data_IF_568595055462
#
_entry.id   IF_568595055462
#
_cell.length_a   1.000
_cell.length_b   1.000
_cell.length_c   1.000
_cell.angle_alpha   90.00
_cell.angle_beta   90.00
_cell.angle_gamma   90.00
#
_symmetry.space_group_name_H-M   'P 1'
#
loop_
_entity.id
_entity.type
_entity.pdbx_description
1 polymer ?
#
# COMPACT_ATOMS: atom_id res chain seq x y z
N UNK A 1 -15.66 13.06 -18.38
CA UNK A 1 -16.17 14.35 -17.72
C UNK A 1 -16.23 13.89 -15.98
N UNK A 2 -14.83 14.48 -15.17
CA UNK A 2 -14.29 14.16 -13.82
C UNK A 2 -15.82 14.56 -13.14
N UNK A 3 -16.40 13.99 -12.56
CA UNK A 3 -17.26 14.84 -11.83
C UNK A 3 -16.36 15.29 -10.26
N UNK A 4 -16.34 16.12 -10.12
CA UNK A 4 -15.92 16.53 -8.93
C UNK A 4 -15.90 16.11 -7.45
N UNK A 5 -15.39 15.15 -6.87
CA UNK A 5 -15.72 14.64 -5.34
C UNK A 5 -15.98 16.15 -4.59
N UNK A 6 -16.69 15.84 -3.94
CA UNK A 6 -16.65 17.28 -3.02
C UNK A 6 -16.03 16.81 -1.60
N UNK A 7 -15.00 16.14 -1.84
CA UNK A 7 -13.97 16.15 -0.93
C UNK A 7 -13.30 17.16 0.04
N UNK A 8 -13.58 17.05 1.43
CA UNK A 8 -12.81 17.82 2.12
C UNK A 8 -11.77 17.51 2.89
N UNK A 9 -10.57 18.46 2.84
CA UNK A 9 -8.98 17.97 3.00
C UNK A 9 -8.76 18.99 3.76
N UNK A 10 -7.92 18.62 5.06
CA UNK A 10 -7.44 19.11 6.32
C UNK A 10 -6.03 18.45 6.44
N UNK A 11 -4.99 19.71 6.70
CA UNK A 11 -3.43 18.96 6.81
C UNK A 11 -3.21 19.91 8.26
N UNK A 12 -2.78 19.27 8.98
CA UNK A 12 -2.50 19.71 10.44
C UNK A 12 -1.27 18.85 11.11
N UNK A 13 -0.23 19.17 11.33
CA UNK A 13 0.92 18.85 11.95
C UNK A 13 1.23 17.68 10.68
N UNK A 14 1.95 16.52 10.94
CA UNK A 14 1.88 15.06 10.45
C UNK A 14 0.77 14.35 10.02
N UNK A 15 -0.52 15.16 10.38
CA UNK A 15 -1.56 14.47 9.79
C UNK A 15 -2.57 15.49 8.71
N UNK A 16 -3.03 14.47 7.21
CA UNK A 16 -3.60 14.69 6.37
C UNK A 16 -4.90 13.76 6.85
N UNK A 17 -6.30 14.61 6.73
CA UNK A 17 -7.24 14.02 6.78
C UNK A 17 -8.72 14.51 5.56
N UNK A 18 -8.53 13.58 4.85
CA UNK A 18 -9.85 13.23 3.77
C UNK A 18 -10.91 12.54 4.60
N UNK A 19 -12.23 13.43 4.20
CA UNK A 19 -13.31 13.06 3.85
C UNK A 19 -14.25 13.71 2.97
N UNK A 20 -15.38 12.35 2.88
CA UNK A 20 -16.53 12.33 1.67
C UNK A 20 -17.59 12.50 2.08
N UNK A 21 -18.82 12.18 1.35
CA UNK A 21 -19.95 12.15 2.04
C UNK A 21 -20.45 10.68 1.20
N UNK A 22 -20.68 9.75 1.73
CA UNK A 22 -20.28 8.18 1.52
C UNK A 22 -21.74 7.37 0.61
N UNK A 23 -23.07 8.54 0.48
CA UNK A 23 -23.86 8.31 -0.55
C UNK A 23 -23.06 8.99 -2.00
N UNK A 24 -21.99 9.67 -2.02
CA UNK A 24 -21.52 10.20 -3.34
C UNK A 24 -20.94 8.56 -4.20
N UNK A 25 -21.84 8.95 -5.34
CA UNK A 25 -21.55 7.55 -6.54
C UNK A 25 -20.12 7.32 -7.00
N UNK A 26 -19.49 6.05 -6.44
CA UNK A 26 -18.14 5.95 -6.84
C UNK A 26 -17.20 6.46 -5.82
N UNK A 27 -17.79 7.37 -4.40
CA UNK A 27 -16.61 8.08 -3.78
C UNK A 27 -15.51 7.46 -3.26
N UNK A 28 -15.78 5.92 -2.47
CA UNK A 28 -14.88 4.96 -2.09
C UNK A 28 -13.38 5.10 -3.04
N UNK A 29 -13.88 4.09 -4.09
CA UNK A 29 -13.21 3.81 -5.22
C UNK A 29 -12.16 5.04 -5.14
N UNK A 30 -12.87 6.06 -5.98
CA UNK A 30 -11.73 7.19 -6.50
C UNK A 30 -11.07 7.93 -5.03
N UNK A 31 -11.77 7.91 -4.04
CA UNK A 31 -11.01 8.23 -2.60
C UNK A 31 -9.43 7.15 -2.22
N UNK A 32 -10.10 6.06 -2.56
CA UNK A 32 -8.78 5.10 -2.19
C UNK A 32 -7.89 5.21 -3.49
N UNK A 33 -8.27 5.17 -4.52
CA UNK A 33 -7.36 5.54 -5.60
C UNK A 33 -6.66 6.62 -5.52
N UNK A 34 -6.98 8.05 -5.07
CA UNK A 34 -5.78 9.40 -4.83
C UNK A 34 -5.33 9.14 -3.64
N UNK A 35 -5.78 8.30 -2.45
CA UNK A 35 -4.86 7.35 -1.70
C UNK A 35 -3.53 6.94 -2.26
N UNK A 36 -4.02 6.05 -2.94
CA UNK A 36 -3.17 5.50 -3.51
C UNK A 36 -2.31 5.73 -4.18
N UNK A 37 -2.37 6.84 -4.94
CA UNK A 37 -1.49 7.77 -5.84
C UNK A 37 -0.47 8.87 -4.62
N UNK A 38 -1.12 9.30 -3.74
CA UNK A 38 -0.56 10.04 -2.27
C UNK A 38 0.89 9.12 -2.03
N UNK A 39 0.10 7.47 -1.85
CA UNK A 39 1.49 7.13 -1.38
C UNK A 39 2.38 6.77 -2.13
N UNK A 40 1.98 6.44 -3.09
CA UNK A 40 3.25 6.14 -4.23
C UNK A 40 4.07 7.45 -4.51
N UNK A 41 3.48 8.75 -4.44
CA UNK A 41 4.04 9.84 -4.26
C UNK A 41 4.94 10.32 -3.32
N UNK A 42 4.48 9.84 -2.18
CA UNK A 42 5.41 9.82 -0.71
C UNK A 42 6.42 9.11 -1.15
N UNK A 43 6.33 7.51 -1.69
CA UNK A 43 7.35 6.58 -2.02
C UNK A 43 8.94 7.07 -2.57
N UNK A 44 8.36 7.84 -4.06
CA UNK A 44 9.52 8.18 -4.24
C UNK A 44 10.14 9.80 -4.05
N UNK A 45 9.77 9.86 -2.83
CA UNK A 45 10.21 11.19 -2.47
C UNK A 45 10.74 10.49 -0.81
N UNK A 46 10.96 9.20 -0.75
CA UNK A 46 11.45 8.51 0.39
C UNK A 46 10.80 8.51 1.70
N UNK A 47 9.32 8.83 1.81
CA UNK A 47 8.19 9.33 2.92
C UNK A 47 7.58 8.25 3.12
N UNK A 48 7.47 7.74 4.36
CA UNK A 48 6.41 6.59 4.36
C UNK A 48 5.21 7.12 5.24
N UNK A 49 3.76 6.68 5.06
CA UNK A 49 2.60 7.44 5.63
C UNK A 49 2.34 5.60 5.94
N UNK A 50 1.35 6.22 7.38
CA UNK A 50 0.22 4.81 7.63
C UNK A 50 -0.90 5.79 7.65
N UNK A 51 -1.90 4.67 7.59
CA UNK A 51 -3.94 5.74 7.98
C UNK A 51 -4.62 5.32 8.60
N UNK A 52 -5.74 4.81 8.39
CA UNK A 52 -6.71 4.15 8.81
C UNK A 52 -8.41 5.21 7.88
N UNK A 53 -8.81 4.06 7.62
CA UNK A 53 -10.32 4.59 6.72
C UNK A 53 -11.16 3.88 7.46
N UNK A 54 -12.22 5.34 8.13
CA UNK A 54 -13.72 4.38 8.77
C UNK A 54 -15.19 5.24 8.05
N UNK A 55 -15.82 4.55 8.55
CA UNK A 55 -17.54 5.56 7.94
C UNK A 55 -18.31 5.46 8.96
N UNK A 56 -18.63 7.00 9.66
CA UNK A 56 -19.62 7.25 10.52
C UNK A 56 -19.95 8.99 10.80
N UNK A 57 -20.12 9.35 11.47
CA UNK A 57 -20.93 10.57 12.18
C UNK A 57 -19.11 11.37 11.80
N UNK A 58 -19.27 12.85 11.06
CA UNK A 58 -18.28 13.28 10.82
C UNK A 58 -18.12 14.68 10.50
N UNK A 59 -17.84 16.28 11.16
CA UNK A 59 -18.12 17.27 11.23
C UNK A 59 -16.78 17.79 10.49
N UNK A 60 -16.55 17.86 8.77
CA UNK A 60 -15.11 18.54 8.61
C UNK A 60 -15.69 20.05 8.22
N UNK A 61 -15.39 21.04 8.51
CA UNK A 61 -15.38 22.60 8.57
C UNK A 61 -13.47 23.26 8.07
N UNK A 62 -13.84 24.37 7.79
CA UNK A 62 -12.50 24.81 7.51
C UNK A 62 -12.16 24.95 8.87
N UNK A 63 -13.16 25.06 10.12
CA UNK A 63 -12.65 25.28 11.31
C UNK A 63 -12.84 24.23 12.16
N UNK A 64 -13.30 23.49 11.76
CA UNK A 64 -13.84 22.21 13.35
C UNK A 64 -13.47 20.71 11.88
N UNK A 65 -13.38 19.84 12.94
CA UNK A 65 -12.90 18.64 12.74
C UNK A 65 -13.23 17.80 13.61
N UNK A 66 -14.18 16.95 13.87
CA UNK A 66 -14.33 15.95 15.10
C UNK A 66 -15.71 15.02 14.59
N UNK A 67 -15.97 13.94 15.57
CA UNK A 67 -17.03 12.73 15.24
C UNK A 67 -16.23 11.87 15.90
N UNK A 68 -17.26 10.64 15.60
CA UNK A 68 -16.94 9.34 16.09
C UNK A 68 -15.97 8.59 14.76
N UNK A 69 -16.18 8.77 13.62
CA UNK A 69 -15.29 8.49 12.69
C UNK A 69 -14.01 9.23 12.42
N UNK A 70 -13.72 10.20 12.87
CA UNK A 70 -11.99 10.50 13.04
C UNK A 70 -11.18 9.91 14.13
N UNK A 71 -12.53 9.54 15.49
CA UNK A 71 -11.67 8.62 16.46
C UNK A 71 -11.08 7.50 15.81
N UNK A 72 -12.54 7.09 15.51
CA UNK A 72 -12.19 5.44 14.67
C UNK A 72 -10.80 5.42 14.38
N UNK A 73 -11.07 6.18 13.13
CA UNK A 73 -9.78 6.42 11.91
C UNK A 73 -8.32 6.43 12.78
N UNK A 74 -8.08 7.12 13.41
CA UNK A 74 -7.21 7.66 14.46
C UNK A 74 -6.35 6.25 15.43
N UNK A 75 -7.70 5.80 16.12
CA UNK A 75 -7.54 4.77 16.58
C UNK A 75 -7.41 3.55 15.85
N UNK A 76 -7.57 3.03 14.89
CA UNK A 76 -7.30 1.89 14.22
C UNK A 76 -5.69 2.09 13.73
N UNK A 77 -5.57 3.69 12.97
CA UNK A 77 -4.53 3.76 12.66
C UNK A 77 -3.06 3.77 13.71
N UNK A 78 -3.24 4.25 14.63
CA UNK A 78 -2.53 4.26 16.07
C UNK A 78 -2.49 2.33 16.26
N UNK A 79 -3.17 1.86 16.50
CA UNK A 79 -2.83 0.38 17.18
C UNK A 79 -3.49 -0.55 16.32
N UNK A 80 -3.36 -0.38 15.15
CA UNK A 80 -3.57 -1.55 14.53
C UNK A 80 -2.74 -1.67 12.90
N UNK A 81 -2.60 -0.32 12.40
CA UNK A 81 -1.84 -0.08 11.28
C UNK A 81 -0.63 -0.14 11.26
N UNK A 82 0.03 0.19 12.29
CA UNK A 82 1.30 -0.17 12.91
C UNK A 82 2.33 -0.43 12.16
N UNK A 83 2.35 -0.42 10.86
CA UNK A 83 3.35 -0.55 9.54
C UNK A 83 2.70 0.54 8.50
N UNK A 84 3.86 1.08 7.98
CA UNK A 84 3.85 1.78 6.46
C UNK A 84 2.11 1.46 5.62
N UNK A 85 1.20 1.01 5.80
CA UNK A 85 -0.35 1.07 5.21
C UNK A 85 -1.31 1.65 5.89
N UNK A 86 -1.88 1.91 4.30
CA UNK A 86 -3.50 2.96 4.93
C UNK A 86 -4.46 1.12 5.03
N UNK A 87 -5.74 1.42 6.20
CA UNK A 87 -6.17 -0.03 6.29
C UNK A 87 -7.47 0.49 5.85
N UNK A 88 -8.49 -0.71 6.00
CA UNK A 88 -9.94 -0.68 6.36
C UNK A 88 -10.46 -1.56 6.76
N UNK A 89 -11.66 -1.88 7.10
CA UNK A 89 -12.23 -2.73 7.07
C UNK A 89 -13.57 -2.87 5.92
N UNK A 90 -13.82 -4.44 6.00
CA UNK A 90 -14.63 -5.34 5.05
C UNK A 90 -15.89 -4.22 4.58
N UNK A 91 -16.42 -3.59 5.62
CA UNK A 91 -17.42 -2.90 5.55
C UNK A 91 -17.30 -1.26 4.49
N UNK A 92 -15.93 -0.65 4.40
CA UNK A 92 -15.72 0.00 3.33
C UNK A 92 -16.04 -0.51 2.14
N UNK A 93 -15.29 -1.74 1.82
CA UNK A 93 -15.95 -2.31 0.10
C UNK A 93 -16.96 -2.69 0.14
N UNK A 94 -17.97 -3.12 0.79
CA UNK A 94 -19.76 -3.36 0.99
C UNK A 94 -20.13 -1.86 1.16
N UNK A 95 -19.77 -0.69 1.51
CA UNK A 95 -20.14 0.69 1.33
C UNK A 95 -19.95 1.17 0.30
N UNK A 96 -18.50 1.08 -0.44
CA UNK A 96 -18.16 1.27 -1.83
C UNK A 96 -19.14 0.84 -2.96
N UNK A 97 -19.42 -0.53 -2.84
CA UNK A 97 -20.37 -1.26 -3.50
C UNK A 97 -22.15 -0.78 -3.55
N UNK A 98 -22.31 -0.28 -2.10
CA UNK A 98 -23.63 -0.22 -2.00
C UNK A 98 -23.56 1.42 -2.84
N UNK A 99 -22.53 2.78 -2.69
CA UNK A 99 -22.73 3.43 -3.24
C UNK A 99 -21.90 3.59 -4.74
N UNK A 100 -22.06 2.68 -5.25
CA UNK A 100 -21.79 2.63 -7.04
C UNK A 100 -21.75 3.69 -7.91
N UNK A 101 -20.92 4.12 -8.49
CA UNK A 101 -20.81 4.34 -10.04
C UNK A 101 -22.13 4.18 -10.59
N UNK A 102 -22.86 4.90 -11.19
CA UNK A 102 -24.25 4.81 -12.18
C UNK A 102 -23.75 3.70 -12.93
N UNK A 103 -23.05 3.51 -13.71
CA UNK A 103 -22.53 2.97 -14.97
C UNK A 103 -21.81 1.36 -14.17
N UNK A 104 -22.08 0.91 -13.32
CA UNK A 104 -21.37 -0.40 -13.02
C UNK A 104 -23.01 -0.70 -11.77
N UNK A 105 -22.95 -1.94 -11.79
CA UNK A 105 -23.40 -2.74 -10.88
C UNK A 105 -23.06 -2.75 -9.42
N UNK A 106 -23.03 -3.64 -8.82
CA UNK A 106 -22.92 -4.00 -7.02
C UNK A 106 -21.56 -5.36 -7.61
N UNK A 107 -21.51 -5.75 -7.80
CA UNK A 107 -20.62 -6.85 -8.06
C UNK A 107 -19.46 -6.41 -8.88
N UNK A 108 -19.57 -5.51 -9.95
CA UNK A 108 -18.51 -4.57 -10.38
C UNK A 108 -17.73 -4.14 -9.75
N UNK A 109 -18.60 -2.78 -9.28
CA UNK A 109 -17.94 -1.92 -8.39
C UNK A 109 -17.32 -2.35 -6.78
N UNK A 110 -17.69 -3.25 -6.45
CA UNK A 110 -17.05 -4.32 -5.35
C UNK A 110 -15.61 -4.98 -5.82
N UNK A 111 -15.71 -5.97 -6.90
CA UNK A 111 -14.39 -5.76 -7.82
C UNK A 111 -13.09 -4.76 -7.76
N UNK A 112 -14.08 -3.63 -8.49
CA UNK A 112 -12.90 -2.19 -8.54
C UNK A 112 -12.39 -1.73 -7.20
N UNK A 113 -13.05 -1.93 -6.18
CA UNK A 113 -12.67 -1.40 -5.26
C UNK A 113 -11.62 -2.30 -4.46
N UNK A 114 -11.94 -3.76 -4.03
CA UNK A 114 -11.16 -4.39 -4.15
C UNK A 114 -9.75 -4.95 -4.80
N UNK A 115 -9.84 -4.29 -6.59
CA UNK A 115 -8.84 -3.98 -7.53
C UNK A 115 -7.80 -3.22 -6.76
N UNK A 116 -7.61 -2.11 -5.55
CA UNK A 116 -6.99 -1.30 -5.26
C UNK A 116 -6.04 -2.26 -3.67
N UNK A 117 -7.04 -3.40 -3.48
CA UNK A 117 -6.69 -3.65 -2.24
C UNK A 117 -6.31 -4.88 -1.88
N UNK A 118 -5.39 -5.35 -0.90
CA UNK A 118 -4.86 -6.79 -0.42
C UNK A 118 -5.25 -6.87 1.12
N UNK A 119 -5.49 -8.22 1.32
CA UNK A 119 -5.53 -8.25 2.86
C UNK A 119 -4.24 -8.50 3.57
N UNK A 120 -4.37 -8.17 4.91
CA UNK A 120 -3.16 -8.97 5.70
C UNK A 120 -3.26 -10.03 6.31
N UNK A 121 -2.32 -9.93 7.04
CA UNK A 121 -2.84 -11.30 8.00
C UNK A 121 -3.26 -11.41 9.23
N UNK A 122 -3.83 -9.92 9.86
CA UNK A 122 -4.71 -9.51 11.08
C UNK A 122 -6.07 -9.64 9.78
N UNK A 123 -6.13 -10.00 9.30
CA UNK A 123 -7.53 -9.56 8.67
C UNK A 123 -8.30 -8.34 8.03
N UNK A 124 -7.36 -7.24 8.16
CA UNK A 124 -7.60 -6.22 7.89
C UNK A 124 -7.41 -6.32 5.79
N UNK A 125 -7.71 -5.10 5.37
CA UNK A 125 -7.42 -4.80 3.93
C UNK A 125 -6.88 -3.55 4.21
N UNK A 126 -5.40 -3.32 3.14
CA UNK A 126 -4.82 -2.29 2.95
C UNK A 126 -4.57 -1.97 1.38
N UNK A 127 -4.35 -0.72 1.27
CA UNK A 127 -4.52 -0.15 0.26
C UNK A 127 -2.79 -0.51 -0.65
N UNK A 128 -2.98 -1.30 -1.83
CA UNK A 128 -1.96 -2.16 -2.48
C UNK A 128 -0.94 -1.64 -3.11
N UNK A 129 0.08 -0.59 -2.47
CA UNK A 129 0.73 0.58 -3.25
C UNK A 129 2.12 -0.29 -3.41
N UNK A 130 2.25 -2.09 -3.37
CA UNK A 130 3.48 -2.99 -3.83
C UNK A 130 2.95 -3.67 -5.24
N UNK A 131 2.17 -4.78 -5.83
CA UNK A 131 2.58 -5.26 -7.02
C UNK A 131 1.16 -4.36 -7.78
N UNK A 132 -0.06 -4.33 -6.97
CA UNK A 132 -1.00 -3.61 -7.96
C UNK A 132 -1.08 -1.95 -8.63
N UNK A 133 0.42 -1.39 -7.54
CA UNK A 133 0.81 0.03 -7.96
C UNK A 133 0.86 -0.18 -9.84
N UNK A 134 1.26 -0.87 -10.37
CA UNK A 134 1.47 -1.13 -11.76
C UNK A 134 0.31 -0.66 -12.37
N UNK A 135 -1.02 -0.80 -12.21
CA UNK A 135 -2.23 -0.43 -13.07
C UNK A 135 -2.56 1.10 -12.66
N UNK A 136 -1.53 2.04 -11.90
CA UNK A 136 -2.05 3.29 -11.68
C UNK A 136 -0.73 4.22 -12.79
N UNK A 137 0.13 3.69 -13.18
CA UNK A 137 1.13 3.89 -14.20
C UNK A 137 1.16 4.11 -15.52
N UNK A 138 1.14 5.39 -16.34
CA UNK A 138 0.77 5.22 -17.54
C UNK A 138 1.38 4.52 -18.66
N UNK A 139 2.88 4.21 -18.51
CA UNK A 139 3.37 2.70 -19.64
C UNK A 139 3.96 2.08 -18.12
N UNK A 140 3.05 0.64 -17.17
CA UNK A 140 3.40 0.06 -16.73
C UNK A 140 4.81 -0.71 -16.98
N UNK A 141 5.11 -0.99 -18.26
CA UNK A 141 6.32 -1.83 -18.39
C UNK A 141 7.63 -1.17 -18.24
N UNK A 142 7.39 -0.16 -18.18
CA UNK A 142 8.71 1.04 -17.92
C UNK A 142 8.73 1.51 -16.99
N UNK A 143 7.65 1.86 -16.32
CA UNK A 143 7.69 3.06 -15.56
C UNK A 143 7.42 2.24 -13.82
N UNK A 144 7.15 0.81 -14.18
CA UNK A 144 6.95 -0.39 -12.93
C UNK A 144 8.44 -0.87 -12.52
N UNK A 145 9.52 -1.08 -13.22
CA UNK A 145 10.96 -1.48 -13.02
C UNK A 145 11.47 -0.26 -12.25
N UNK A 146 11.35 1.06 -12.76
CA UNK A 146 11.52 1.68 -11.62
C UNK A 146 11.27 2.13 -10.33
N UNK A 147 9.69 2.10 -10.59
CA UNK A 147 9.28 2.05 -9.07
C UNK A 147 9.21 1.01 -8.56
N UNK A 148 9.54 -0.59 -8.79
CA UNK A 148 10.45 -1.50 -8.13
C UNK A 148 11.56 -1.17 -7.47
N UNK A 149 12.62 -0.69 -8.46
CA UNK A 149 13.75 -0.39 -7.58
C UNK A 149 13.82 0.84 -6.54
N UNK A 150 12.98 1.81 -7.14
CA UNK A 150 12.96 3.04 -5.69
C UNK A 150 12.20 2.15 -4.35
N UNK A 151 11.25 1.92 -4.60
CA UNK A 151 10.50 1.32 -3.08
C UNK A 151 11.57 0.27 -3.02
N UNK A 152 11.97 -0.99 -3.03
CA UNK A 152 13.57 -1.50 -2.96
C UNK A 152 14.32 -0.80 -2.03
N UNK A 153 14.72 0.19 -2.67
CA UNK A 153 16.05 1.02 -2.07
C UNK A 153 15.53 1.63 -0.51
N UNK A 154 13.98 2.11 -0.29
CA UNK A 154 13.68 2.43 0.81
C UNK A 154 14.06 1.21 1.64
N UNK A 155 13.09 -0.04 1.42
CA UNK A 155 13.60 -1.46 1.97
C UNK A 155 14.59 -1.84 2.32
N UNK A 156 15.38 -1.23 1.45
CA UNK A 156 17.14 -1.67 2.23
C UNK A 156 17.76 -0.87 3.01
N UNK A 157 17.57 0.55 2.72
CA UNK A 157 18.18 1.92 3.48
C UNK A 157 17.44 1.22 4.86
N UNK A 158 16.19 1.30 4.81
CA UNK A 158 15.34 0.94 6.13
C UNK A 158 15.78 0.09 6.99
N UNK A 159 16.01 -0.76 6.50
CA UNK A 159 16.57 -2.26 7.11
C UNK A 159 17.90 -2.13 7.52
N UNK A 160 18.35 -1.21 6.74
CA UNK A 160 20.47 -1.17 7.49
C UNK A 160 20.31 -0.40 8.41
N UNK A 161 19.59 0.60 8.11
CA UNK A 161 19.42 2.30 8.85
C UNK A 161 19.08 1.65 10.62
N UNK A 162 17.87 0.45 10.75
CA UNK A 162 17.19 -0.35 11.89
C UNK A 162 18.35 -1.15 12.30
N UNK A 163 19.49 -1.53 12.21
CA UNK A 163 20.01 -2.74 11.90
C UNK A 163 20.27 -3.30 13.99
N UNK A 164 20.62 -2.29 14.06
CA UNK A 164 20.83 -2.31 15.58
C UNK A 164 19.00 -2.58 16.68
N UNK A 165 19.60 -3.57 17.79
CA UNK A 165 18.72 -3.86 18.46
C UNK A 165 17.62 -3.26 18.93
N UNK A 166 17.84 -1.58 19.41
CA UNK A 166 17.14 -0.89 20.04
C UNK A 166 16.05 -0.26 19.26
N UNK A 167 16.40 -0.56 17.50
CA UNK A 167 15.92 -0.07 16.74
C UNK A 167 14.75 -0.53 16.12
N UNK A 168 14.17 -2.30 17.01
CA UNK A 168 13.06 -3.17 16.65
C UNK A 168 11.76 -2.24 16.06
N UNK A 169 11.25 -1.59 16.99
CA UNK A 169 10.02 -0.77 16.27
C UNK A 169 10.35 0.02 15.02
N UNK A 170 11.51 0.25 14.76
CA UNK A 170 11.89 0.31 13.49
C UNK A 170 11.61 -0.69 11.81
N UNK A 171 12.76 -1.55 12.50
CA UNK A 171 12.94 -2.74 12.00
C UNK A 171 11.91 -3.46 11.31
N UNK A 172 10.96 -3.89 12.50
CA UNK A 172 9.52 -4.56 11.74
C UNK A 172 8.72 -3.66 10.76
N UNK A 173 8.94 -2.47 10.54
CA UNK A 173 8.27 -1.79 10.05
C UNK A 173 8.48 -2.11 8.56
N UNK A 174 9.84 -1.93 8.21
CA UNK A 174 10.45 -2.63 7.11
C UNK A 174 10.68 -3.50 6.78
N UNK A 175 10.46 -4.51 7.97
CA UNK A 175 10.37 -6.19 7.44
C UNK A 175 8.92 -6.91 6.93
N UNK A 176 7.77 -6.05 7.77
CA UNK A 176 6.67 -5.96 7.44
C UNK A 176 6.56 -5.50 5.47
N UNK A 177 6.77 -4.50 5.35
CA UNK A 177 7.15 -4.06 3.44
C UNK A 177 8.28 -4.88 2.42
N UNK A 178 9.19 -5.07 3.33
CA UNK A 178 9.94 -6.38 2.96
C UNK A 178 9.10 -7.92 2.33
N UNK A 179 8.84 -8.09 3.25
CA UNK A 179 7.56 -9.56 2.79
C UNK A 179 6.55 -9.31 1.82
N UNK A 180 5.87 -8.12 1.49
CA UNK A 180 4.95 -7.45 0.43
C UNK A 180 5.62 -7.43 -0.54
N UNK A 181 6.20 -6.41 -0.74
CA UNK A 181 7.76 -6.94 -1.67
C UNK A 181 8.42 -8.07 -2.11
N UNK A 182 8.76 -8.85 -1.63
CA UNK A 182 8.89 -10.15 -1.97
C UNK A 182 7.88 -10.93 -2.74
N UNK A 183 6.66 -10.53 -1.95
CA UNK A 183 5.63 -11.00 -2.41
C UNK A 183 5.43 -11.06 -3.87
N UNK A 184 5.18 -9.56 -4.32
CA UNK A 184 5.59 -8.81 -5.54
C UNK A 184 6.44 -9.61 -6.45
N UNK A 185 7.50 -9.61 -6.11
CA UNK A 185 8.87 -10.71 -6.76
C UNK A 185 8.58 -11.38 -6.85
N UNK A 186 7.85 -12.16 -6.43
CA UNK A 186 7.48 -13.95 -6.80
C UNK A 186 6.77 -13.64 -7.64
N UNK A 187 5.43 -13.15 -7.75
CA UNK A 187 4.34 -12.79 -8.86
C UNK A 187 5.43 -12.68 -10.61
N UNK A 188 5.73 -11.25 -10.45
CA UNK A 188 6.63 -10.84 -11.65
C UNK A 188 7.54 -11.54 -12.24
N UNK A 189 8.45 -12.23 -11.30
CA UNK A 189 9.29 -13.27 -12.02
C UNK A 189 8.95 -15.08 -11.97
N UNK A 190 7.31 -14.71 -11.72
CA UNK A 190 6.99 -16.43 -11.90
C UNK A 190 7.43 -16.75 -13.56
N UNK A 191 7.91 -18.11 -13.89
CA UNK A 191 8.09 -18.54 -14.86
C UNK A 191 6.47 -18.23 -16.17
N UNK A 192 5.62 -18.36 -15.31
CA UNK A 192 4.56 -17.94 -16.46
C UNK A 192 4.10 -16.23 -17.32
N UNK A 193 5.08 -15.79 -16.27
CA UNK A 193 4.39 -14.30 -15.98
C UNK A 193 5.87 -13.89 -17.08
N UNK A 194 7.00 -14.52 -16.86
CA UNK A 194 8.42 -14.81 -17.82
C UNK A 194 7.83 -15.34 -19.34
N UNK A 195 7.29 -16.07 -19.80
CA UNK A 195 6.98 -16.85 -20.61
C UNK A 195 5.88 -15.88 -21.57
N UNK A 196 4.96 -15.45 -20.16
CA UNK A 196 3.85 -14.20 -21.21
C UNK A 196 4.69 -13.12 -21.71
N UNK A 197 5.30 -12.40 -21.43
CA UNK A 197 6.26 -11.19 -21.50
C UNK A 197 7.31 -11.60 -23.15
N UNK A 198 8.03 -12.44 -23.05
CA UNK A 198 8.23 -12.60 -24.31
C UNK A 198 7.65 -13.31 -25.26
N UNK A 199 6.67 -13.96 -25.05
CA UNK A 199 5.57 -14.08 -26.55
C UNK A 199 4.60 -12.66 -26.49
N UNK A 200 4.49 -11.77 -26.20
CA UNK A 200 4.12 -10.38 -26.46
C UNK A 200 5.13 -9.49 -26.84
N UNK A 201 6.52 -10.15 -26.75
CA UNK A 201 7.29 -9.12 -26.92
C UNK A 201 7.95 -8.20 -26.66
N UNK A 202 7.71 -8.30 -25.02
CA UNK A 202 8.42 -7.62 -23.68
C UNK A 202 9.41 -7.98 -23.51
N UNK A 203 10.58 -8.32 -24.58
CA UNK A 203 11.91 -9.19 -23.85
C UNK A 203 12.57 -8.50 -23.04
N UNK A 204 12.91 -6.92 -22.95
CA UNK A 204 13.40 -6.11 -22.28
C UNK A 204 13.05 -6.14 -20.62
N UNK A 205 11.89 -6.13 -20.53
CA UNK A 205 10.86 -6.14 -19.42
C UNK A 205 11.04 -7.75 -18.71
N UNK A 206 10.79 -8.63 -19.38
CA UNK A 206 11.04 -9.69 -19.12
C UNK A 206 12.84 -10.56 -18.26
N UNK A 207 13.66 -9.93 -19.47
CA UNK A 207 15.32 -10.06 -18.65
C UNK A 207 15.37 -9.00 -17.64
N UNK A 208 14.97 -8.00 -17.22
CA UNK A 208 14.50 -7.11 -15.91
C UNK A 208 14.04 -8.04 -14.80
N UNK A 209 12.97 -8.19 -15.40
CA UNK A 209 12.05 -9.41 -14.43
C UNK A 209 12.88 -10.72 -13.94
N UNK A 210 13.50 -11.25 -14.85
CA UNK A 210 14.18 -12.73 -14.78
C UNK A 210 15.46 -12.43 -13.53
N UNK A 211 15.98 -10.62 -13.65
CA UNK A 211 17.18 -10.51 -12.70
C UNK A 211 17.05 -10.22 -11.69
N UNK A 212 15.31 -9.96 -11.30
CA UNK A 212 14.80 -9.00 -9.71
C UNK A 212 15.23 -10.11 -8.86
N UNK A 213 15.23 -9.87 -8.03
CA UNK A 213 15.93 -10.68 -6.48
C UNK A 213 15.41 -9.96 -5.20
N UNK A 214 14.75 -11.16 -4.59
CA UNK A 214 13.98 -11.12 -3.08
C UNK A 214 15.32 -10.06 -2.28
N UNK A 215 14.61 -9.14 -1.66
CA UNK A 215 15.23 -8.89 -0.14
C UNK A 215 15.55 -9.77 0.92
N UNK A 216 16.56 -9.96 0.80
CA UNK A 216 17.07 -11.29 2.16
C UNK A 216 16.16 -11.33 3.44
N UNK A 217 15.92 -12.02 4.47
CA UNK A 217 15.88 -12.30 5.46
C UNK A 217 16.98 -12.56 6.22
N UNK A 218 17.75 -12.90 5.62
CA UNK A 218 19.29 -13.49 6.83
C UNK A 218 19.74 -12.62 7.30
N UNK A 219 19.88 -11.24 7.31
CA UNK A 219 20.97 -10.81 7.83
C UNK A 219 21.31 -10.96 9.74
N UNK A 220 20.54 -11.56 10.33
CA UNK A 220 20.61 -12.19 11.56
C UNK A 220 20.45 -13.55 11.56
N UNK A 221 20.88 -14.63 10.82
CA UNK A 221 21.05 -15.99 10.96
C UNK A 221 22.00 -15.92 11.25
N UNK A 222 23.31 -15.11 10.25
CA UNK A 222 24.87 -15.67 10.23
C UNK A 222 25.01 -14.69 11.63
N UNK A 223 24.67 -14.26 12.24
CA UNK A 223 25.50 -13.54 13.82
C UNK A 223 25.21 -15.08 14.78
N UNK A 224 23.99 -15.53 14.74
CA UNK A 224 23.62 -16.67 15.89
C UNK A 224 24.80 -18.05 15.37
N UNK A 225 24.96 -18.50 14.01
CA UNK A 225 25.49 -19.67 13.30
C UNK A 225 27.39 -19.43 13.48
N UNK A 226 27.76 -18.03 13.69
CA UNK A 226 29.11 -17.72 13.47
C UNK A 226 29.70 -17.35 15.19
N UNK A 227 28.92 -17.57 16.06
CA UNK A 227 29.00 -17.85 17.80
C UNK A 227 29.05 -19.10 18.26
N UNK A 228 28.97 -19.96 17.37
CA UNK A 228 29.02 -21.74 17.79
C UNK A 228 29.47 -22.39 16.67
N UNK A 229 30.25 -21.54 15.51
CA UNK A 229 31.40 -22.54 15.18
C UNK A 229 32.94 -22.28 15.84
N UNK A 230 33.16 -21.11 16.92
CA UNK A 230 33.96 -20.69 17.56
C UNK A 230 34.25 -21.68 19.15
N UNK A 231 33.62 -22.77 19.27
CA UNK A 231 33.94 -23.41 20.64
C UNK A 231 33.28 -25.26 19.82
N UNK A 232 33.87 -25.77 18.92
CA UNK A 232 34.65 -27.19 18.21
C UNK A 232 35.41 -26.62 18.05
#
# INVERSE_FOLDING_TARGET
MLRLLKQKISIFSDCLVVSFAIEQPGGVFSTLLEIKMLIMRLISRKILCRGAISIGKFIHTDDYLFGPALVEAYTLESKAAMYPRVILDHSVIEAGAQNRNQDHDFTEEKEYVQSLLEQDSDGMFYIDYFFKAQNELDDPEYDFPDYIENLADVIRKGLMGSSHHSKADIRVKYSWMRERFNKMIDIVTSKENLIRLNNSGEQELADFYSNLKKISTNKYTNLFNSKNSKHK
#
